data_IF_010497727375
#
_entry.id   IF_010497727375
#
_cell.length_a   1.000
_cell.length_b   1.000
_cell.length_c   1.000
_cell.angle_alpha   90.00
_cell.angle_beta   90.00
_cell.angle_gamma   90.00
#
_symmetry.space_group_name_H-M   'P 1'
#
loop_
_entity.id
_entity.type
_entity.pdbx_description
1 polymer ?
#
# COMPACT_ATOMS: atom_id res chain seq x y z
N UNK A 1 -57.91 41.36 -15.99
CA UNK A 1 -57.43 42.33 -16.82
C UNK A 1 -55.60 41.55 -16.90
N UNK A 2 -55.00 41.46 -17.83
CA UNK A 2 -54.08 41.19 -18.11
C UNK A 2 -53.62 40.28 -17.26
N UNK A 3 -52.57 39.00 -17.71
CA UNK A 3 -52.07 38.45 -19.03
C UNK A 3 -50.16 38.48 -18.98
N UNK A 4 -49.80 37.63 -18.52
CA UNK A 4 -48.33 37.41 -19.72
C UNK A 4 -47.52 36.07 -18.84
N UNK A 5 -47.63 34.93 -19.04
CA UNK A 5 -46.93 34.19 -20.14
C UNK A 5 -45.29 34.60 -20.31
N UNK A 6 -44.87 33.64 -19.54
CA UNK A 6 -43.36 33.77 -19.23
C UNK A 6 -43.09 32.15 -19.56
N UNK A 7 -42.69 32.13 -20.97
CA UNK A 7 -42.02 30.22 -21.22
C UNK A 7 -41.18 30.45 -20.86
N UNK A 8 -40.43 29.17 -19.81
CA UNK A 8 -39.38 28.63 -19.83
C UNK A 8 -39.20 27.62 -20.17
N UNK A 9 -38.03 27.50 -21.35
CA UNK A 9 -37.61 26.86 -22.29
C UNK A 9 -37.37 25.21 -21.73
N UNK A 10 -37.21 24.43 -22.47
CA UNK A 10 -36.60 23.05 -22.12
C UNK A 10 -35.18 23.26 -22.46
N UNK A 11 -34.69 22.51 -20.83
CA UNK A 11 -33.56 22.28 -20.51
C UNK A 11 -33.33 20.73 -21.68
N UNK A 12 -32.56 21.41 -22.94
CA UNK A 12 -31.75 20.02 -23.99
C UNK A 12 -30.84 19.68 -22.63
N UNK A 13 -30.63 18.31 -22.43
CA UNK A 13 -30.17 17.09 -22.22
C UNK A 13 -28.63 17.24 -23.00
N UNK A 14 -27.43 17.35 -22.16
CA UNK A 14 -26.37 17.27 -23.07
C UNK A 14 -26.40 15.90 -23.73
N UNK A 15 -26.69 15.99 -25.35
CA UNK A 15 -26.00 15.20 -26.24
C UNK A 15 -25.12 14.58 -25.85
N UNK A 16 -24.97 13.07 -25.58
CA UNK A 16 -23.62 12.27 -25.37
C UNK A 16 -23.21 12.34 -26.66
N UNK A 17 -22.01 13.36 -27.27
CA UNK A 17 -21.22 12.88 -28.51
C UNK A 17 -20.20 12.14 -28.02
N UNK A 18 -20.52 10.87 -28.19
CA UNK A 18 -19.36 9.84 -28.26
C UNK A 18 -18.55 9.79 -29.29
N UNK A 19 -17.67 10.70 -29.37
CA UNK A 19 -17.18 10.58 -30.54
C UNK A 19 -16.46 9.28 -30.90
N UNK A 20 -16.30 8.62 -31.81
CA UNK A 20 -15.17 7.47 -31.60
C UNK A 20 -13.88 7.79 -31.45
N UNK A 21 -13.65 6.91 -30.03
CA UNK A 21 -11.96 7.15 -29.78
C UNK A 21 -11.50 6.55 -31.00
N UNK A 22 -10.62 7.50 -31.66
CA UNK A 22 -9.57 7.37 -32.89
C UNK A 22 -9.27 5.85 -32.02
N UNK A 23 -9.54 4.81 -32.77
CA UNK A 23 -8.14 3.80 -32.85
C UNK A 23 -7.58 3.98 -33.59
N UNK A 24 -5.93 4.32 -32.77
CA UNK A 24 -4.84 4.90 -33.04
C UNK A 24 -4.49 3.73 -33.95
N UNK A 25 -4.32 3.80 -35.31
CA UNK A 25 -3.45 3.25 -36.21
C UNK A 25 -2.85 2.40 -35.35
N UNK A 26 -3.00 0.75 -35.51
CA UNK A 26 -2.72 -0.34 -35.30
C UNK A 26 -2.00 -0.32 -36.76
N UNK A 27 -0.76 0.06 -36.81
CA UNK A 27 -0.16 0.01 -37.76
C UNK A 27 0.03 -1.13 -38.20
N UNK A 28 -0.12 -1.15 -39.94
CA UNK A 28 0.01 -2.52 -40.25
C UNK A 28 0.95 -3.72 -39.93
N UNK A 29 0.83 -4.77 -39.25
CA UNK A 29 1.38 -5.63 -38.72
C UNK A 29 2.66 -6.26 -40.06
N UNK A 30 3.35 -5.59 -39.94
CA UNK A 30 4.82 -6.07 -40.66
C UNK A 30 5.35 -7.54 -39.83
N UNK A 31 5.66 -8.42 -40.28
CA UNK A 31 6.58 -9.62 -39.78
C UNK A 31 7.45 -9.19 -38.71
N UNK A 32 7.47 -9.37 -37.52
CA UNK A 32 7.94 -9.27 -36.53
C UNK A 32 9.17 -9.67 -37.28
N UNK A 33 10.27 -9.08 -36.59
CA UNK A 33 11.52 -9.87 -37.26
C UNK A 33 11.94 -11.04 -36.39
N UNK A 34 12.70 -11.86 -37.47
CA UNK A 34 13.65 -13.04 -36.90
C UNK A 34 13.95 -13.11 -34.97
N UNK A 35 13.32 -13.51 -34.21
CA UNK A 35 14.47 -13.74 -33.26
C UNK A 35 13.71 -12.71 -32.14
N UNK A 36 12.14 -11.51 -32.65
CA UNK A 36 11.83 -10.76 -31.88
C UNK A 36 10.85 -10.65 -31.05
N UNK A 37 10.23 -12.22 -30.98
CA UNK A 37 9.19 -12.96 -30.48
C UNK A 37 10.13 -13.12 -28.80
N UNK A 38 11.74 -13.78 -29.10
CA UNK A 38 12.06 -14.49 -27.78
C UNK A 38 12.86 -13.11 -27.15
N UNK A 39 13.58 -11.70 -28.00
CA UNK A 39 13.76 -10.58 -27.27
C UNK A 39 12.98 -9.91 -26.74
N UNK A 40 11.76 -9.90 -27.05
CA UNK A 40 10.53 -9.07 -26.26
C UNK A 40 9.97 -10.00 -24.62
N UNK A 41 10.32 -11.49 -25.05
CA UNK A 41 10.37 -12.20 -23.95
C UNK A 41 11.19 -11.95 -22.56
N UNK A 42 12.08 -11.94 -23.37
CA UNK A 42 13.62 -11.50 -22.12
C UNK A 42 13.02 -9.90 -21.81
N UNK A 43 12.78 -8.98 -22.74
CA UNK A 43 12.92 -7.58 -22.07
C UNK A 43 11.30 -7.65 -21.16
N UNK A 44 10.67 -8.31 -21.44
CA UNK A 44 9.24 -7.86 -20.26
C UNK A 44 10.12 -9.23 -19.07
N UNK A 45 10.56 -10.08 -19.36
CA UNK A 45 10.95 -10.37 -18.00
C UNK A 45 11.70 -9.71 -16.98
N UNK A 46 12.75 -8.93 -17.79
CA UNK A 46 13.71 -8.21 -16.82
C UNK A 46 13.15 -7.01 -16.43
N UNK A 47 11.71 -6.54 -16.77
CA UNK A 47 11.32 -5.44 -16.19
C UNK A 47 10.43 -6.21 -15.25
N UNK A 48 9.95 -6.78 -15.18
CA UNK A 48 8.84 -7.72 -14.14
C UNK A 48 9.73 -7.72 -13.23
N UNK A 49 10.75 -8.65 -13.25
CA UNK A 49 12.06 -8.94 -11.85
C UNK A 49 12.87 -7.63 -11.13
N UNK A 50 12.81 -7.01 -12.16
CA UNK A 50 13.54 -4.98 -11.81
C UNK A 50 12.32 -4.09 -10.51
N UNK A 51 10.62 -4.94 -11.19
CA UNK A 51 9.87 -4.25 -10.19
C UNK A 51 9.73 -4.94 -8.53
N UNK A 52 9.95 -6.26 -9.22
CA UNK A 52 9.65 -6.84 -8.21
C UNK A 52 10.92 -6.85 -6.96
N UNK A 53 11.99 -6.03 -7.61
CA UNK A 53 13.13 -6.33 -6.61
C UNK A 53 13.14 -4.42 -6.19
N UNK A 54 12.60 -3.69 -6.57
CA UNK A 54 11.92 -2.08 -6.31
C UNK A 54 11.02 -2.75 -5.11
N UNK A 55 9.76 -3.24 -5.33
CA UNK A 55 8.88 -3.66 -4.94
C UNK A 55 9.55 -4.35 -2.72
N UNK A 56 10.06 -5.67 -3.41
CA UNK A 56 10.84 -5.65 -2.17
C UNK A 56 11.45 -5.01 -1.14
N UNK A 57 12.30 -3.75 -1.97
CA UNK A 57 13.33 -3.01 -1.11
C UNK A 57 12.63 -1.79 -0.62
N UNK A 58 11.60 -1.71 -1.44
CA UNK A 58 10.35 -0.25 -0.69
C UNK A 58 9.17 -1.73 0.80
N UNK A 59 9.27 -2.28 0.22
CA UNK A 59 8.25 -2.87 1.50
C UNK A 59 9.77 -3.35 2.69
N UNK A 60 10.90 -3.68 2.44
CA UNK A 60 11.88 -3.88 3.66
C UNK A 60 12.00 -2.65 4.50
N UNK A 61 12.07 -1.46 3.34
CA UNK A 61 11.95 -0.13 4.71
C UNK A 61 10.96 0.69 5.56
N UNK A 62 9.75 0.11 4.72
CA UNK A 62 8.70 0.32 4.87
C UNK A 62 8.20 -0.52 6.20
N UNK A 63 8.48 -1.45 6.19
CA UNK A 63 8.42 -3.25 7.49
C UNK A 63 9.25 -2.28 8.60
N UNK A 64 10.17 -1.88 8.36
CA UNK A 64 11.45 -1.34 9.60
C UNK A 64 11.25 -0.08 10.00
N UNK A 65 10.71 0.56 9.14
CA UNK A 65 10.63 2.50 9.61
C UNK A 65 9.20 2.05 10.31
N UNK A 66 8.42 1.24 10.46
CA UNK A 66 7.19 1.29 11.22
C UNK A 66 7.40 0.87 12.33
N UNK A 67 8.34 -0.63 12.58
CA UNK A 67 8.58 -1.38 13.62
C UNK A 67 9.56 -0.18 14.62
N UNK A 68 10.33 0.86 13.87
CA UNK A 68 11.02 1.56 14.55
C UNK A 68 9.98 2.78 15.15
N UNK A 69 9.32 3.40 14.71
CA UNK A 69 8.83 3.88 15.07
C UNK A 69 7.01 3.57 16.11
N UNK A 70 6.51 1.94 15.88
CA UNK A 70 6.82 1.45 16.72
C UNK A 70 7.06 1.30 18.54
N UNK A 71 8.09 1.51 18.36
CA UNK A 71 9.27 0.70 19.52
C UNK A 71 9.47 2.87 19.79
N UNK A 72 9.60 3.57 19.25
CA UNK A 72 10.07 4.71 19.67
C UNK A 72 8.55 5.69 20.18
N UNK A 73 7.52 4.92 19.80
CA UNK A 73 6.03 5.63 20.83
C UNK A 73 5.78 4.96 21.89
N UNK A 74 6.50 3.72 22.04
CA UNK A 74 6.42 2.68 23.19
C UNK A 74 7.44 3.51 24.56
N UNK A 75 8.72 3.30 23.97
CA UNK A 75 9.67 3.95 24.83
C UNK A 75 9.20 5.49 25.41
N UNK A 76 8.73 6.31 24.41
CA UNK A 76 8.26 7.33 24.95
C UNK A 76 7.04 7.50 25.93
N UNK A 77 6.02 6.54 25.67
CA UNK A 77 5.10 6.60 26.66
C UNK A 77 5.54 6.16 28.16
N UNK A 78 6.21 4.66 27.78
CA UNK A 78 7.00 4.48 29.15
C UNK A 78 7.95 5.53 30.00
N UNK A 79 8.94 6.09 29.02
CA UNK A 79 9.46 7.15 30.28
C UNK A 79 8.92 8.36 30.31
N UNK A 80 8.31 9.35 29.70
CA UNK A 80 7.18 10.12 29.86
C UNK A 80 5.80 10.07 30.25
N UNK A 81 5.33 9.08 30.34
CA UNK A 81 3.90 8.95 30.94
C UNK A 81 2.57 9.27 29.93
N UNK A 82 3.27 9.09 28.21
CA UNK A 82 2.28 9.78 27.70
C UNK A 82 1.24 8.98 27.05
N UNK A 83 0.17 9.43 27.47
CA UNK A 83 -1.58 8.96 27.28
C UNK A 83 -2.01 8.33 25.70
N UNK A 84 -2.37 7.91 25.42
CA UNK A 84 -2.96 7.55 23.98
C UNK A 84 -3.09 8.59 23.02
N UNK A 85 -3.39 9.87 23.34
CA UNK A 85 -3.40 11.13 22.42
C UNK A 85 -2.29 11.73 22.11
N UNK A 86 -1.42 10.93 22.33
CA UNK A 86 -0.13 11.11 21.64
C UNK A 86 0.34 10.73 20.29
N UNK A 87 -0.71 9.58 20.00
CA UNK A 87 -0.41 8.79 18.85
C UNK A 87 -1.46 10.01 17.48
N UNK A 88 -2.37 10.24 18.17
CA UNK A 88 -2.86 10.81 17.25
C UNK A 88 -2.53 12.55 16.89
N UNK A 89 -1.84 13.28 17.93
CA UNK A 89 -0.70 14.14 17.36
C UNK A 89 -0.06 14.34 16.41
N UNK A 90 1.08 12.62 16.74
CA UNK A 90 1.88 12.18 16.06
C UNK A 90 1.40 12.34 14.32
N UNK A 91 0.01 11.03 14.34
CA UNK A 91 -0.29 10.90 12.81
C UNK A 91 -0.86 12.34 11.95
N UNK A 92 -1.51 13.37 13.06
CA UNK A 92 -1.76 14.81 12.41
C UNK A 92 -0.46 15.47 12.30
N UNK A 93 0.91 15.41 12.79
CA UNK A 93 1.77 16.14 12.14
C UNK A 93 2.38 15.63 11.07
N UNK A 94 2.47 14.29 11.05
CA UNK A 94 2.83 13.34 9.77
C UNK A 94 1.78 13.67 8.73
N UNK A 95 0.53 13.79 8.92
CA UNK A 95 -0.44 14.23 7.60
C UNK A 95 0.06 15.34 7.33
N UNK A 96 0.22 16.41 7.70
CA UNK A 96 0.41 17.19 7.75
C UNK A 96 2.07 17.59 6.78
N UNK A 97 2.72 16.81 6.76
CA UNK A 97 3.74 17.52 6.52
C UNK A 97 4.13 16.19 4.89
N UNK A 98 3.44 15.29 5.37
CA UNK A 98 3.46 13.97 3.71
C UNK A 98 1.79 13.60 3.96
N UNK A 99 1.17 14.89 2.83
CA UNK A 99 -0.26 14.57 2.97
C UNK A 99 -0.72 13.96 2.12
N UNK A 100 0.03 13.33 0.74
CA UNK A 100 -0.60 11.67 -0.06
C UNK A 100 0.11 10.60 0.64
N UNK A 101 1.13 10.64 1.94
CA UNK A 101 1.49 9.26 2.09
C UNK A 101 0.52 8.79 2.81
N UNK A 102 0.31 7.12 2.70
CA UNK A 102 -1.01 6.46 2.93
C UNK A 102 0.31 5.54 3.74
N UNK A 103 -0.83 5.51 5.20
CA UNK A 103 -0.28 4.61 5.90
C UNK A 103 -0.09 5.16 7.40
N UNK A 104 -0.06 6.52 7.77
CA UNK A 104 0.55 7.10 9.13
C UNK A 104 -0.72 7.75 9.65
N UNK A 105 -2.03 7.22 9.32
CA UNK A 105 -3.19 7.07 10.49
C UNK A 105 -3.07 6.79 12.06
N UNK A 106 -4.05 7.39 12.63
CA UNK A 106 -3.84 7.04 13.80
C UNK A 106 -3.72 5.73 14.37
N UNK A 107 -5.09 4.73 13.53
CA UNK A 107 -4.96 3.32 13.64
C UNK A 107 -3.82 2.85 13.38
N UNK A 108 -3.07 3.14 12.04
CA UNK A 108 -1.91 2.79 11.74
C UNK A 108 -0.85 2.40 12.22
N UNK A 109 -0.62 3.95 13.65
CA UNK A 109 0.42 3.86 14.33
C UNK A 109 0.01 3.08 15.94
N UNK A 110 -1.00 3.09 15.82
CA UNK A 110 -1.60 1.89 17.25
C UNK A 110 -0.89 0.33 16.49
N UNK A 111 -1.13 0.24 15.65
CA UNK A 111 -0.43 -1.14 15.11
C UNK A 111 1.24 -1.04 15.30
N UNK A 112 1.52 0.14 14.43
CA UNK A 112 3.01 -0.16 14.62
C UNK A 112 3.41 -0.32 16.19
N UNK A 113 3.04 0.53 16.85
CA UNK A 113 3.60 0.28 18.45
C UNK A 113 2.77 -0.90 19.24
N UNK A 114 1.75 -1.52 18.56
CA UNK A 114 1.55 -3.34 18.76
C UNK A 114 2.52 -3.97 17.86
N UNK A 115 2.74 -4.08 16.42
CA UNK A 115 3.75 -4.59 16.28
C UNK A 115 5.41 -4.69 16.75
N UNK A 116 5.76 -3.46 17.07
CA UNK A 116 7.07 -3.21 17.79
C UNK A 116 7.06 -4.26 19.41
N UNK A 117 5.85 -3.82 20.09
CA UNK A 117 5.37 -4.29 21.80
C UNK A 117 5.69 -6.38 20.83
N UNK A 118 4.60 -7.04 19.84
CA UNK A 118 4.93 -8.36 19.52
C UNK A 118 6.57 -8.75 19.11
N UNK A 119 7.23 -7.82 18.59
CA UNK A 119 8.56 -8.37 17.81
C UNK A 119 9.66 -7.31 17.97
N UNK A 120 9.96 -7.51 19.59
CA UNK A 120 11.25 -6.93 20.25
C UNK A 120 12.46 -7.16 19.20
N UNK A 121 12.93 -8.46 18.90
CA UNK A 121 13.70 -8.62 17.86
C UNK A 121 14.27 -8.16 16.60
N UNK A 122 14.96 -6.98 16.51
CA UNK A 122 15.33 -5.72 15.78
C UNK A 122 15.41 -7.11 14.03
N UNK A 123 16.30 -8.07 14.49
CA UNK A 123 17.30 -8.57 13.11
C UNK A 123 16.09 -9.68 12.94
N UNK A 124 15.35 -10.38 13.49
CA UNK A 124 14.45 -10.90 12.70
C UNK A 124 12.93 -9.98 12.45
N UNK A 125 13.07 -8.78 12.91
CA UNK A 125 12.06 -7.84 12.16
C UNK A 125 12.49 -7.40 10.38
N UNK A 126 13.92 -7.43 10.54
CA UNK A 126 14.15 -6.70 9.25
C UNK A 126 15.18 -8.00 8.74
N UNK A 127 15.33 -9.40 9.17
CA UNK A 127 15.44 -10.30 8.18
C UNK A 127 14.45 -10.96 7.57
N UNK A 128 13.52 -11.61 8.79
CA UNK A 128 12.33 -12.32 8.07
C UNK A 128 11.13 -11.37 8.06
N UNK A 129 10.62 -10.14 8.66
CA UNK A 129 9.17 -9.79 8.86
C UNK A 129 9.15 -8.80 7.54
N UNK A 130 10.34 -7.89 7.45
CA UNK A 130 10.37 -7.02 5.86
C UNK A 130 10.52 -8.01 4.63
N UNK A 131 10.25 -9.32 4.75
CA UNK A 131 9.95 -9.95 3.38
C UNK A 131 8.35 -10.07 2.70
N UNK A 132 7.50 -9.58 4.33
CA UNK A 132 6.28 -9.75 4.04
C UNK A 132 5.66 -8.57 4.08
N UNK A 133 4.14 -8.32 2.94
CA UNK A 133 3.97 -7.17 3.26
C UNK A 133 3.25 -6.69 4.71
N UNK A 134 3.26 -5.63 4.69
CA UNK A 134 2.86 -4.74 5.79
C UNK A 134 1.30 -5.23 6.26
N UNK A 135 0.15 -5.47 5.54
CA UNK A 135 -1.39 -6.23 5.78
C UNK A 135 -1.19 -7.22 6.62
N UNK A 136 -0.16 -8.48 6.09
CA UNK A 136 0.19 -9.70 6.74
C UNK A 136 0.51 -9.39 7.84
N UNK A 137 1.46 -8.72 8.84
CA UNK A 137 1.90 -8.07 10.01
C UNK A 137 0.53 -7.79 11.01
N UNK A 138 -0.45 -7.10 10.36
CA UNK A 138 -1.88 -6.91 10.51
C UNK A 138 -2.52 -7.86 10.73
N UNK A 139 -2.81 -9.06 10.03
CA UNK A 139 -3.38 -10.59 10.26
C UNK A 139 -3.07 -10.78 11.31
N UNK A 140 -1.88 -11.39 11.21
CA UNK A 140 -0.97 -11.92 12.39
C UNK A 140 -1.14 -11.39 13.42
N UNK A 141 -1.06 -10.06 14.03
CA UNK A 141 -1.46 -9.91 14.99
C UNK A 141 -2.69 -9.64 15.69
N UNK A 142 -4.26 -9.50 14.71
CA UNK A 142 -5.33 -9.54 14.73
C UNK A 142 -5.98 -11.25 15.18
N UNK A 143 -5.34 -12.13 14.44
CA UNK A 143 -6.21 -13.30 14.52
C UNK A 143 -5.08 -14.51 15.75
N UNK A 144 -3.96 -13.93 16.23
CA UNK A 144 -3.39 -14.98 16.54
C UNK A 144 -2.74 -14.15 18.19
N UNK A 145 -2.39 -15.24 18.89
CA UNK A 145 -2.48 -14.47 20.44
C UNK A 145 -0.76 -14.80 21.04
N UNK A 146 -0.37 -15.80 20.62
CA UNK A 146 1.06 -16.02 21.00
C UNK A 146 1.94 -15.72 20.13
N UNK A 147 3.34 -15.57 20.47
CA UNK A 147 4.63 -14.82 19.92
C UNK A 147 4.79 -16.37 19.20
N UNK A 148 4.66 -17.60 19.59
CA UNK A 148 5.23 -18.81 18.77
C UNK A 148 4.38 -18.94 17.48
N UNK A 149 2.82 -19.03 17.98
CA UNK A 149 2.01 -19.23 17.09
C UNK A 149 2.83 -17.82 15.76
N UNK A 150 2.52 -16.46 15.84
CA UNK A 150 3.08 -15.62 14.79
C UNK A 150 4.36 -16.11 14.30
N UNK A 151 5.61 -16.30 14.98
CA UNK A 151 6.50 -16.86 14.41
C UNK A 151 6.47 -18.00 12.88
N UNK A 152 5.62 -19.21 13.32
CA UNK A 152 5.42 -20.12 13.04
C UNK A 152 4.54 -19.45 11.78
N UNK A 153 3.86 -18.53 11.77
CA UNK A 153 2.83 -18.56 10.56
C UNK A 153 3.48 -17.66 9.72
N UNK A 154 4.42 -16.60 10.44
CA UNK A 154 5.07 -15.59 9.29
C UNK A 154 6.46 -16.56 8.30
N UNK A 155 6.95 -17.27 9.65
CA UNK A 155 8.18 -18.20 8.80
C UNK A 155 7.48 -18.80 7.47
N UNK A 156 5.97 -19.71 7.72
CA UNK A 156 4.99 -20.16 6.47
C UNK A 156 4.81 -19.44 5.55
N UNK A 157 4.43 -18.46 5.80
CA UNK A 157 3.73 -17.09 4.75
C UNK A 157 5.05 -16.82 3.83
N UNK A 158 6.36 -16.89 4.23
CA UNK A 158 7.18 -16.76 3.29
C UNK A 158 7.66 -17.85 2.49
N UNK A 159 7.77 -19.15 3.40
CA UNK A 159 7.94 -20.24 2.26
C UNK A 159 6.77 -20.80 1.59
N UNK A 160 5.65 -20.25 1.93
CA UNK A 160 4.16 -20.88 0.71
C UNK A 160 4.67 -19.17 -0.02
N UNK A 161 4.91 -18.31 -0.08
CA UNK A 161 4.57 -17.38 -0.93
C UNK A 161 3.07 -16.32 -0.54
N UNK A 162 2.40 -16.95 0.83
CA UNK A 162 1.35 -16.05 1.00
C UNK A 162 1.56 -14.98 1.49
N UNK A 163 1.24 -14.11 0.50
CA UNK A 163 0.55 -12.70 0.92
C UNK A 163 -0.65 -12.60 0.27
N UNK A 164 -1.19 -11.63 1.67
CA UNK A 164 -2.67 -11.10 1.54
C UNK A 164 -2.38 -9.87 0.62
N UNK A 165 -2.87 -9.66 -0.88
CA UNK A 165 -3.01 -8.80 -1.74
C UNK A 165 -3.35 -7.34 -0.57
N UNK A 166 -2.42 -6.33 0.21
CA UNK A 166 -2.89 -4.95 -0.07
C UNK A 166 -3.50 -4.51 -1.32
N UNK A 167 -4.67 -3.73 -1.03
CA UNK A 167 -5.02 -3.18 -2.17
C UNK A 167 -4.16 -1.94 -3.07
N UNK A 168 -3.81 -2.44 -4.16
CA UNK A 168 -3.32 -1.20 -5.21
C UNK A 168 -4.23 -1.19 -5.36
N UNK A 169 -4.44 0.67 -4.89
CA UNK A 169 -4.67 2.13 -5.70
C UNK A 169 -3.68 2.73 -6.00
#
# INVERSE_FOLDING_TARGET
>A
MTGSRGKRAASKKPTNVQAPLAQGSRATLEVAPEGYAEWIRGVKAGVHEARQRAARAVNNELVGLYWRIGRDIRARQDAQGWGAKIVDRIAADLKTEFPDAEGFSPRNLKYMRAFAVAWPDEDFVQGVLAQLPWYTHLALLEKLETVEERRWYAQKAIEHGWSRKGGGT
#
